data_IF_001919333968
#
_entry.id   IF_001919333968
#
_cell.length_a   1.000
_cell.length_b   1.000
_cell.length_c   1.000
_cell.angle_alpha   90.00
_cell.angle_beta   90.00
_cell.angle_gamma   90.00
#
_symmetry.space_group_name_H-M   'P 1'
#
loop_
_entity.id
_entity.type
_entity.pdbx_description
1 polymer ?
#
# COMPACT_ATOMS: atom_id res chain seq x y z
N UNK A 1 20.54 -58.80 35.61
CA UNK A 1 19.66 -57.78 36.78
C UNK A 1 19.16 -58.59 37.95
N UNK A 2 18.55 -58.44 38.73
CA UNK A 2 17.55 -59.59 39.44
C UNK A 2 16.42 -59.47 38.84
N UNK A 3 15.86 -60.84 39.33
CA UNK A 3 14.68 -61.48 38.71
C UNK A 3 13.67 -60.64 38.84
N UNK A 4 13.51 -59.87 40.50
CA UNK A 4 12.69 -58.88 40.89
C UNK A 4 12.57 -57.98 39.79
N UNK A 5 13.79 -56.96 39.81
CA UNK A 5 13.26 -56.11 39.02
C UNK A 5 13.26 -56.12 37.65
N UNK A 6 13.21 -56.67 36.34
CA UNK A 6 12.98 -56.92 35.89
C UNK A 6 11.48 -57.46 34.93
N UNK A 7 10.76 -58.36 36.18
CA UNK A 7 9.25 -58.28 36.45
C UNK A 7 8.51 -56.74 36.42
N UNK A 8 9.00 -56.08 37.62
CA UNK A 8 8.57 -55.45 37.90
C UNK A 8 9.01 -54.24 36.75
N UNK A 9 9.70 -53.67 35.85
CA UNK A 9 9.89 -53.43 34.67
C UNK A 9 9.07 -53.60 33.70
N UNK A 10 8.71 -55.08 33.18
CA UNK A 10 8.06 -55.34 32.59
C UNK A 10 6.41 -54.92 32.85
N UNK A 11 6.01 -55.01 34.29
CA UNK A 11 4.56 -54.60 34.47
C UNK A 11 4.51 -52.92 34.65
N UNK A 12 5.44 -52.41 34.37
CA UNK A 12 5.34 -50.51 34.43
C UNK A 12 5.17 -50.57 32.94
N UNK A 13 6.18 -51.36 31.98
CA UNK A 13 6.70 -50.41 30.60
C UNK A 13 5.65 -51.06 29.29
N UNK A 14 5.76 -52.88 30.00
CA UNK A 14 4.56 -54.05 28.97
C UNK A 14 2.98 -52.88 29.39
N UNK A 15 2.42 -53.14 30.44
CA UNK A 15 0.98 -53.12 30.46
C UNK A 15 0.65 -54.16 31.51
N UNK A 16 -1.06 -53.94 31.47
CA UNK A 16 -1.33 -55.00 32.63
C UNK A 16 -1.88 -56.35 31.75
N UNK A 17 -2.07 -57.41 32.10
CA UNK A 17 -2.28 -58.30 31.40
C UNK A 17 -3.47 -58.45 30.92
N UNK A 18 -3.90 -58.13 31.16
CA UNK A 18 -5.51 -57.89 30.76
C UNK A 18 -5.24 -57.11 29.18
N UNK A 19 -4.55 -56.08 29.15
CA UNK A 19 -4.42 -55.58 27.90
C UNK A 19 -3.72 -55.83 26.45
N UNK A 20 -2.29 -57.02 27.04
CA UNK A 20 -1.50 -57.22 26.44
C UNK A 20 -2.33 -58.49 25.83
N UNK A 21 -3.00 -59.33 26.74
CA UNK A 21 -3.91 -60.41 26.18
C UNK A 21 -5.18 -59.87 25.12
N UNK A 22 -5.73 -58.54 25.16
CA UNK A 22 -6.58 -58.30 24.15
C UNK A 22 -5.33 -57.98 22.85
N UNK A 23 -4.51 -57.53 23.04
CA UNK A 23 -3.45 -56.95 21.75
C UNK A 23 -3.23 -58.54 20.92
N UNK A 24 -2.64 -59.08 21.92
CA UNK A 24 -3.03 -60.56 21.31
C UNK A 24 -3.55 -61.37 20.28
N UNK A 25 -4.71 -60.90 20.69
CA UNK A 25 -6.34 -61.35 19.60
C UNK A 25 -6.26 -60.84 18.35
N UNK A 26 -5.43 -59.77 18.43
CA UNK A 26 -5.10 -59.62 16.45
C UNK A 26 -4.73 -60.73 15.96
N UNK A 27 -4.07 -61.55 16.04
CA UNK A 27 -3.19 -62.95 15.63
C UNK A 27 -4.88 -63.91 15.06
N UNK A 28 -5.80 -63.65 16.02
CA UNK A 28 -6.72 -64.72 15.87
C UNK A 28 -7.29 -64.90 14.20
N UNK A 29 -7.35 -64.17 13.80
CA UNK A 29 -7.47 -64.56 12.24
C UNK A 29 -6.53 -65.28 11.37
N UNK A 30 -5.63 -65.46 11.77
CA UNK A 30 -4.07 -66.04 11.21
C UNK A 30 -4.48 -67.39 12.07
N UNK A 31 -5.16 -68.05 12.53
CA UNK A 31 -4.95 -68.87 13.76
C UNK A 31 -6.24 -69.84 13.61
N UNK A 32 -7.61 -69.26 13.64
CA UNK A 32 -8.96 -69.72 13.43
C UNK A 32 -8.87 -70.65 12.84
N UNK A 33 -8.28 -70.30 10.96
CA UNK A 33 -8.64 -71.40 10.08
C UNK A 33 -7.75 -72.98 10.75
N UNK A 34 -6.82 -72.46 11.20
CA UNK A 34 -6.47 -74.06 11.55
C UNK A 34 -6.73 -75.05 12.20
N UNK A 35 -8.07 -74.55 13.10
CA UNK A 35 -9.01 -75.14 13.68
C UNK A 35 -9.74 -76.25 13.25
N UNK A 36 -10.05 -75.71 11.65
CA UNK A 36 -11.07 -76.68 10.94
C UNK A 36 -9.91 -77.63 10.51
N UNK A 37 -8.78 -77.58 10.39
CA UNK A 37 -7.17 -78.22 9.81
C UNK A 37 -6.94 -79.20 10.46
N UNK A 38 -6.49 -78.98 12.01
CA UNK A 38 -6.16 -80.03 12.67
C UNK A 38 -7.03 -79.91 14.22
N UNK A 39 -6.96 -81.43 14.62
CA UNK A 39 -8.31 -81.25 15.85
C UNK A 39 -7.59 -81.17 17.11
N UNK A 40 -5.94 -81.28 17.28
CA UNK A 40 -5.17 -81.18 18.31
C UNK A 40 -4.69 -79.74 18.27
N UNK A 41 -4.46 -79.49 17.14
CA UNK A 41 -4.00 -77.81 17.46
C UNK A 41 -2.75 -77.66 18.24
N UNK A 42 -1.63 -77.71 18.45
CA UNK A 42 -0.64 -77.70 19.46
C UNK A 42 -0.32 -76.44 19.10
N UNK A 43 0.33 -75.60 20.23
CA UNK A 43 1.00 -74.13 19.91
C UNK A 43 2.05 -74.47 20.96
N UNK A 44 3.57 -73.81 20.04
CA UNK A 44 4.41 -73.71 20.88
C UNK A 44 4.66 -71.79 20.64
N UNK A 45 4.91 -71.39 21.93
CA UNK A 45 5.72 -70.44 22.26
C UNK A 45 6.91 -70.05 23.05
N UNK A 46 7.82 -69.47 22.38
CA UNK A 46 9.07 -69.17 22.54
C UNK A 46 9.60 -68.17 22.88
N UNK A 47 9.85 -67.80 24.65
CA UNK A 47 9.84 -66.52 25.38
C UNK A 47 8.36 -66.17 25.79
N UNK A 48 7.60 -67.58 26.53
CA UNK A 48 6.07 -67.03 26.69
C UNK A 48 5.85 -66.14 28.16
N UNK A 49 6.88 -65.57 28.61
CA UNK A 49 7.07 -64.66 29.77
C UNK A 49 6.01 -64.68 30.77
N UNK A 50 5.00 -64.46 31.23
CA UNK A 50 4.26 -64.34 31.83
C UNK A 50 2.62 -65.43 31.42
N UNK A 51 3.26 -65.66 30.18
CA UNK A 51 1.82 -66.49 29.41
C UNK A 51 0.70 -65.82 29.40
N UNK A 52 0.30 -64.64 28.59
CA UNK A 52 -0.61 -64.31 28.09
C UNK A 52 -1.36 -65.04 26.92
N UNK A 53 -0.16 -65.41 26.13
CA UNK A 53 -0.65 -65.93 25.08
C UNK A 53 -0.67 -67.35 25.11
N UNK A 54 0.07 -67.97 26.36
CA UNK A 54 -0.42 -69.59 26.32
C UNK A 54 -2.17 -69.48 27.32
N UNK A 55 -2.65 -68.64 27.68
CA UNK A 55 -3.79 -68.49 28.50
C UNK A 55 -5.13 -68.44 27.19
N UNK A 56 -4.49 -67.39 26.49
CA UNK A 56 -5.32 -67.17 25.13
C UNK A 56 -5.21 -68.14 24.42
N UNK A 57 -4.30 -68.63 23.90
CA UNK A 57 -4.28 -70.28 22.95
C UNK A 57 -5.02 -70.99 24.20
N UNK A 58 -4.75 -71.34 25.06
CA UNK A 58 -6.21 -72.34 26.03
C UNK A 58 -7.68 -71.99 26.38
N UNK A 59 -7.78 -70.49 25.79
CA UNK A 59 -9.18 -69.93 25.95
C UNK A 59 -9.66 -70.24 24.51
N UNK A 60 -9.30 -69.84 23.40
CA UNK A 60 -9.46 -70.63 21.96
C UNK A 60 -9.04 -71.83 21.43
N UNK A 61 -9.25 -73.03 22.35
CA UNK A 61 -9.60 -74.41 22.73
C UNK A 61 -7.85 -75.22 21.54
N UNK A 62 -6.81 -74.07 21.67
CA UNK A 62 -5.10 -74.76 21.52
C UNK A 62 -4.83 -75.40 22.59
N UNK A 63 -3.65 -76.18 22.07
CA UNK A 63 -2.81 -76.86 23.15
C UNK A 63 -1.55 -76.31 23.39
N UNK A 64 -1.55 -75.16 24.08
CA UNK A 64 -0.37 -74.44 23.93
C UNK A 64 0.69 -74.71 24.80
N UNK A 65 1.84 -74.54 24.79
CA UNK A 65 3.43 -74.96 25.86
C UNK A 65 4.18 -73.70 25.09
N UNK A 66 4.31 -73.68 26.37
CA UNK A 66 5.31 -71.97 26.43
C UNK A 66 6.76 -72.62 27.23
N UNK A 67 8.05 -71.94 26.53
CA UNK A 67 9.38 -71.46 27.24
C UNK A 67 10.23 -70.23 27.28
N UNK A 68 10.75 -70.33 28.36
CA UNK A 68 10.98 -69.34 28.83
C UNK A 68 12.35 -69.31 29.80
N UNK A 69 13.41 -68.62 29.54
CA UNK A 69 14.84 -68.40 30.52
C UNK A 69 14.64 -68.24 31.93
N UNK A 70 13.65 -67.16 31.96
CA UNK A 70 13.37 -66.10 33.47
C UNK A 70 12.38 -66.98 34.16
N UNK A 71 13.41 -67.64 35.51
CA UNK A 71 12.09 -68.01 36.49
C UNK A 71 11.03 -67.58 37.10
N UNK A 72 11.63 -66.15 37.19
CA UNK A 72 9.89 -65.17 37.67
C UNK A 72 9.17 -64.84 36.32
N UNK A 73 9.53 -64.98 35.43
CA UNK A 73 8.12 -64.90 34.64
C UNK A 73 7.33 -66.38 34.90
N UNK A 74 8.23 -67.53 34.67
CA UNK A 74 7.43 -68.64 34.76
C UNK A 74 6.68 -68.99 35.77
N UNK A 75 7.06 -68.15 37.40
CA UNK A 75 6.26 -67.89 38.68
C UNK A 75 4.57 -67.86 38.42
N UNK A 76 4.50 -66.80 36.99
CA UNK A 76 3.19 -66.38 36.67
C UNK A 76 2.31 -67.22 36.13
N UNK A 77 2.95 -67.80 35.19
CA UNK A 77 2.24 -69.00 34.49
C UNK A 77 2.36 -70.43 35.80
N UNK A 78 2.97 -70.60 36.52
CA UNK A 78 2.48 -71.76 37.69
C UNK A 78 1.45 -71.00 38.34
N UNK A 79 1.53 -70.28 38.81
CA UNK A 79 0.59 -69.85 39.61
C UNK A 79 -0.65 -69.85 38.76
N UNK A 80 -1.12 -69.82 37.56
CA UNK A 80 -2.07 -70.13 36.78
C UNK A 80 -2.18 -71.19 36.13
N UNK A 81 -1.94 -72.25 36.17
CA UNK A 81 -1.67 -73.74 36.07
C UNK A 81 -1.21 -73.17 34.37
N UNK A 82 -0.35 -72.71 33.75
CA UNK A 82 -0.41 -73.00 32.49
C UNK A 82 1.00 -73.32 32.17
N UNK A 83 0.92 -74.00 30.88
CA UNK A 83 1.87 -75.14 30.24
C UNK A 83 2.57 -74.60 29.55
N UNK A 84 3.99 -73.83 30.68
CA UNK A 84 4.87 -73.33 30.68
C UNK A 84 6.20 -74.02 31.51
N UNK A 85 7.58 -73.92 30.87
CA UNK A 85 9.09 -74.80 31.17
C UNK A 85 10.05 -74.09 31.32
N UNK A 86 10.94 -74.26 32.11
CA UNK A 86 12.31 -73.62 31.81
C UNK A 86 13.07 -74.53 30.74
N UNK A 87 13.77 -73.04 29.65
CA UNK A 87 14.31 -73.91 28.88
C UNK A 87 15.18 -72.52 27.64
N UNK A 88 15.80 -72.83 26.88
CA UNK A 88 16.30 -71.97 26.03
C UNK A 88 15.39 -72.38 24.88
N UNK A 89 14.99 -70.67 24.14
CA UNK A 89 14.35 -71.09 23.23
C UNK A 89 14.79 -71.92 21.53
N UNK A 90 15.79 -72.00 21.17
CA UNK A 90 16.29 -72.80 20.47
C UNK A 90 16.43 -74.27 20.74
N UNK A 91 17.07 -74.52 21.95
CA UNK A 91 17.10 -76.22 22.24
C UNK A 91 15.97 -76.20 22.68
N UNK A 92 14.84 -75.82 23.09
CA UNK A 92 13.49 -76.28 23.20
C UNK A 92 12.69 -76.66 21.57
N UNK A 93 12.73 -75.68 20.57
CA UNK A 93 12.01 -76.17 19.13
C UNK A 93 13.10 -77.28 18.58
N UNK A 94 14.45 -77.44 18.59
CA UNK A 94 15.43 -78.45 18.14
C UNK A 94 15.06 -79.73 19.03
N UNK A 95 14.18 -79.65 20.39
CA UNK A 95 13.72 -81.46 20.83
C UNK A 95 12.62 -81.36 20.11
N UNK A 96 11.66 -80.67 19.55
CA UNK A 96 10.14 -80.80 19.33
C UNK A 96 10.17 -81.88 17.94
N UNK A 97 9.41 -82.58 17.67
CA UNK A 97 9.51 -83.50 16.57
C UNK A 97 9.43 -82.41 15.35
N UNK A 98 9.83 -82.73 13.69
CA UNK A 98 9.21 -82.44 12.94
C UNK A 98 7.57 -82.68 12.43
N UNK A 99 6.86 -81.16 12.17
CA UNK A 99 5.55 -80.99 11.46
C UNK A 99 4.98 -81.58 12.97
N UNK A 100 5.47 -81.54 14.15
CA UNK A 100 4.75 -81.61 15.39
C UNK A 100 3.64 -80.08 16.11
N UNK A 101 4.03 -79.05 15.36
CA UNK A 101 3.18 -77.99 15.57
C UNK A 101 2.50 -77.49 14.74
N UNK A 102 1.15 -76.58 15.00
CA UNK A 102 0.76 -75.68 14.15
C UNK A 102 0.96 -74.20 14.17
N UNK A 103 1.11 -73.71 15.34
CA UNK A 103 1.87 -72.52 15.64
C UNK A 103 2.91 -72.59 16.14
N UNK A 104 4.04 -71.66 15.54
CA UNK A 104 5.09 -71.28 16.14
C UNK A 104 4.87 -69.58 16.82
N UNK A 105 4.88 -69.28 17.92
CA UNK A 105 4.67 -67.66 18.47
C UNK A 105 6.05 -67.53 18.85
N UNK A 106 6.69 -65.86 19.15
CA UNK A 106 7.37 -65.33 20.12
C UNK A 106 7.13 -64.26 19.81
N UNK A 107 6.51 -63.33 21.35
CA UNK A 107 6.75 -62.31 21.03
C UNK A 107 7.61 -61.26 21.91
N UNK A 108 8.31 -60.32 21.41
CA UNK A 108 8.69 -59.44 22.12
C UNK A 108 10.22 -60.33 22.39
N UNK A 109 10.98 -61.46 21.66
CA UNK A 109 12.21 -62.28 22.15
C UNK A 109 13.02 -62.21 20.80
N UNK A 110 13.02 -61.68 19.55
CA UNK A 110 13.56 -61.44 18.67
C UNK A 110 14.51 -60.49 18.61
N UNK A 111 14.19 -59.11 19.73
CA UNK A 111 15.09 -57.99 19.85
C UNK A 111 16.25 -58.46 20.91
N UNK A 112 16.04 -60.36 22.04
CA UNK A 112 16.65 -60.06 22.64
C UNK A 112 17.88 -61.10 22.36
N UNK A 113 17.71 -61.62 20.96
CA UNK A 113 18.28 -62.92 20.72
C UNK A 113 19.83 -62.26 19.65
N UNK A 114 20.82 -62.49 19.71
CA UNK A 114 21.83 -62.57 18.04
C UNK A 114 20.95 -63.26 17.17
N UNK A 115 21.48 -62.09 15.73
CA UNK A 115 20.95 -62.25 14.52
C UNK A 115 20.89 -64.10 13.92
N UNK A 116 22.58 -64.29 14.48
CA UNK A 116 22.50 -65.74 14.03
C UNK A 116 21.49 -67.43 14.85
N UNK A 117 21.15 -66.64 16.05
CA UNK A 117 20.16 -67.57 17.10
C UNK A 117 19.00 -67.40 16.48
N UNK A 118 18.63 -66.00 16.13
CA UNK A 118 17.22 -66.03 15.29
C UNK A 118 17.21 -66.31 14.32
N UNK A 119 17.98 -66.76 13.10
CA UNK A 119 18.08 -67.52 12.03
C UNK A 119 17.73 -69.28 12.24
N UNK A 120 18.18 -69.03 12.99
CA UNK A 120 18.16 -70.38 13.86
C UNK A 120 16.45 -70.90 14.44
N UNK A 121 15.83 -70.11 14.88
CA UNK A 121 14.89 -70.27 16.09
C UNK A 121 13.69 -70.20 14.61
N UNK A 122 14.07 -69.33 13.53
CA UNK A 122 13.11 -69.53 11.97
C UNK A 122 13.13 -70.90 11.14
N UNK A 123 14.49 -71.11 11.56
CA UNK A 123 14.35 -72.36 10.74
C UNK A 123 13.68 -73.67 11.16
N UNK A 124 13.69 -73.67 12.81
CA UNK A 124 13.64 -74.82 13.75
C UNK A 124 12.49 -74.83 13.58
N UNK A 125 11.20 -73.52 13.49
CA UNK A 125 9.80 -73.03 13.70
C UNK A 125 9.51 -73.46 12.18
N UNK A 126 10.47 -73.44 11.05
CA UNK A 126 9.68 -73.95 9.64
C UNK A 126 9.81 -75.78 9.78
N UNK A 127 10.54 -75.85 10.39
CA UNK A 127 10.74 -77.45 10.37
C UNK A 127 9.69 -77.96 11.31
N UNK A 128 9.32 -77.54 12.49
CA UNK A 128 7.96 -78.07 13.15
C UNK A 128 6.90 -78.09 13.55
N UNK A 129 6.43 -77.22 12.23
CA UNK A 129 5.15 -76.90 11.57
C UNK A 129 5.03 -77.45 10.50
N UNK A 130 3.40 -77.76 10.83
CA UNK A 130 2.72 -78.51 9.61
C UNK A 130 2.44 -77.96 8.91
N UNK A 131 2.58 -78.72 7.63
CA UNK A 131 1.92 -77.76 6.59
C UNK A 131 0.54 -76.83 6.84
N UNK A 132 0.86 -75.11 6.08
CA UNK A 132 -0.05 -74.16 6.51
C UNK A 132 0.05 -73.28 7.75
N UNK A 133 1.06 -74.83 8.68
CA UNK A 133 1.41 -74.01 10.32
C UNK A 133 1.98 -72.22 10.38
N UNK A 134 1.74 -71.59 10.71
CA UNK A 134 2.06 -70.04 11.06
C UNK A 134 3.12 -69.72 12.27
N UNK A 135 4.02 -69.17 11.76
CA UNK A 135 5.56 -68.50 12.84
C UNK A 135 4.90 -67.25 12.54
N UNK A 136 4.71 -66.56 14.28
CA UNK A 136 4.48 -65.35 14.70
C UNK A 136 5.49 -64.87 15.21
N UNK A 137 6.30 -63.73 14.81
CA UNK A 137 7.59 -63.09 16.07
C UNK A 137 6.78 -61.48 15.58
N UNK A 138 6.93 -61.08 17.04
CA UNK A 138 5.88 -59.83 17.96
C UNK A 138 7.41 -59.09 17.82
N UNK A 139 7.51 -57.72 17.97
CA UNK A 139 8.95 -57.23 17.93
C UNK A 139 8.83 -55.94 18.01
N UNK A 140 9.56 -54.85 18.72
CA UNK A 140 9.52 -53.29 18.38
C UNK A 140 9.66 -53.19 17.08
N UNK A 141 8.96 -52.02 16.83
CA UNK A 141 9.39 -51.28 15.31
C UNK A 141 9.85 -50.35 15.01
N UNK A 142 11.45 -50.56 14.50
CA UNK A 142 11.89 -49.48 14.17
C UNK A 142 11.53 -48.35 13.10
N UNK A 143 10.35 -48.65 12.81
CA UNK A 143 9.60 -47.31 11.62
C UNK A 143 9.22 -46.29 12.38
N UNK A 144 8.52 -46.48 13.74
CA UNK A 144 8.57 -45.78 14.71
C UNK A 144 9.78 -44.99 15.25
N UNK A 145 9.91 -43.51 14.99
CA UNK A 145 11.20 -42.92 15.22
C UNK A 145 11.51 -42.71 16.95
N UNK A 146 10.80 -42.88 17.65
CA UNK A 146 10.75 -42.96 18.93
C UNK A 146 10.95 -43.98 19.42
N UNK A 147 10.74 -45.36 18.64
CA UNK A 147 10.72 -46.83 19.24
C UNK A 147 11.99 -47.04 19.25
N UNK A 148 12.67 -46.56 17.23
CA UNK A 148 14.23 -47.08 17.30
C UNK A 148 15.34 -46.30 17.31
N UNK A 149 14.89 -45.03 18.30
CA UNK A 149 15.83 -44.35 18.67
C UNK A 149 16.25 -44.01 20.72
N UNK A 150 14.96 -44.07 21.11
CA UNK A 150 14.55 -44.46 22.75
C UNK A 150 14.38 -44.86 23.23
N UNK A 151 12.95 -45.83 22.74
CA UNK A 151 12.04 -46.40 23.46
C UNK A 151 12.67 -48.11 23.89
N UNK A 152 13.65 -48.77 22.74
CA UNK A 152 13.98 -49.47 22.58
C UNK A 152 15.47 -49.85 23.42
N UNK A 153 15.71 -48.98 23.44
CA UNK A 153 17.31 -48.47 24.55
C UNK A 153 16.96 -48.46 26.01
N UNK A 154 15.64 -48.31 26.22
CA UNK A 154 14.94 -48.71 27.69
C UNK A 154 15.11 -49.59 28.57
N UNK A 155 15.24 -50.79 27.56
CA UNK A 155 16.05 -52.40 28.02
C UNK A 155 17.07 -52.72 27.63
N UNK A 156 17.86 -52.61 28.68
CA UNK A 156 19.65 -52.81 28.40
C UNK A 156 19.62 -54.42 27.53
N UNK A 157 18.86 -55.10 27.73
CA UNK A 157 18.72 -56.61 27.56
C UNK A 157 18.16 -56.66 25.75
N UNK A 158 17.91 -55.74 25.63
CA UNK A 158 18.15 -55.91 23.74
C UNK A 158 19.77 -55.78 22.95
N UNK A 159 19.54 -56.61 21.98
CA UNK A 159 20.63 -56.81 21.27
C UNK A 159 20.50 -55.48 20.43
N UNK A 160 19.44 -55.75 19.05
CA UNK A 160 19.54 -54.73 18.09
C UNK A 160 18.23 -53.89 17.63
N UNK A 161 17.69 -53.06 17.08
CA UNK A 161 16.29 -53.17 15.97
C UNK A 161 16.41 -54.14 15.15
N UNK A 162 15.14 -54.81 14.60
CA UNK A 162 15.24 -55.49 13.82
C UNK A 162 14.52 -54.44 12.39
N UNK A 163 14.88 -54.20 11.75
CA UNK A 163 13.74 -53.85 10.51
C UNK A 163 12.57 -55.14 9.57
N UNK A 164 11.14 -54.48 9.87
CA UNK A 164 10.25 -55.41 9.44
C UNK A 164 10.81 -56.06 8.10
N UNK A 165 11.42 -55.73 7.33
CA UNK A 165 11.64 -55.71 6.13
C UNK A 165 12.74 -56.92 6.06
N UNK A 166 13.63 -57.18 7.39
CA UNK A 166 14.73 -57.79 7.47
C UNK A 166 13.85 -58.82 8.10
N UNK A 167 13.37 -58.93 8.97
CA UNK A 167 12.52 -60.20 9.50
C UNK A 167 11.33 -60.89 8.23
N UNK A 168 10.64 -60.30 7.33
CA UNK A 168 10.14 -60.75 6.52
C UNK A 168 10.85 -61.31 5.02
N UNK A 169 12.26 -60.49 4.84
CA UNK A 169 13.24 -61.60 4.20
C UNK A 169 13.58 -62.74 4.95
N UNK A 170 14.16 -62.85 6.23
CA UNK A 170 14.60 -63.86 6.66
C UNK A 170 13.49 -65.02 6.60
N UNK A 171 12.08 -65.04 6.86
CA UNK A 171 11.53 -65.57 6.68
C UNK A 171 11.13 -66.58 5.52
N UNK A 172 11.01 -65.67 4.64
CA UNK A 172 10.72 -65.85 2.91
C UNK A 172 12.36 -66.64 2.69
N UNK A 173 13.56 -65.89 3.18
CA UNK A 173 14.84 -66.81 2.79
C UNK A 173 14.95 -68.38 3.34
N UNK A 174 14.53 -68.67 4.61
CA UNK A 174 14.20 -69.46 5.07
C UNK A 174 13.32 -70.94 4.20
N UNK A 175 12.11 -70.65 3.70
CA UNK A 175 11.62 -71.03 3.05
C UNK A 175 10.20 -71.16 3.32
N UNK A 176 9.26 -70.23 3.92
CA UNK A 176 8.23 -69.88 4.34
C UNK A 176 7.33 -69.37 3.02
N UNK A 177 6.21 -69.91 2.82
CA UNK A 177 5.58 -69.83 1.27
C UNK A 177 5.22 -68.20 1.09
N UNK A 178 5.13 -67.55 2.43
CA UNK A 178 4.62 -66.34 2.35
C UNK A 178 4.44 -65.95 3.70
N UNK A 179 5.05 -64.10 3.72
CA UNK A 179 5.04 -63.34 4.81
C UNK A 179 4.07 -62.35 4.72
N UNK A 180 3.92 -61.93 5.97
CA UNK A 180 3.13 -60.60 6.09
C UNK A 180 3.21 -59.82 7.37
N UNK A 181 3.86 -58.64 7.51
CA UNK A 181 3.86 -57.59 7.79
C UNK A 181 2.99 -57.26 8.27
N UNK A 182 2.35 -57.13 9.80
CA UNK A 182 1.39 -56.72 10.40
C UNK A 182 1.69 -55.59 12.05
N UNK A 183 1.43 -54.53 11.55
CA UNK A 183 1.54 -53.45 11.95
C UNK A 183 0.92 -53.20 13.16
N UNK A 184 1.09 -52.80 14.47
CA UNK A 184 -0.23 -53.40 15.53
C UNK A 184 0.46 -51.78 16.63
N UNK A 185 -0.59 -51.82 17.16
CA UNK A 185 -0.85 -51.07 18.82
C UNK A 185 -0.69 -49.61 18.84
N UNK A 186 -0.24 -48.63 17.28
CA UNK A 186 -0.56 -47.55 17.18
C UNK A 186 -1.88 -46.93 17.66
N UNK A 187 -1.89 -45.46 18.29
CA UNK A 187 -2.65 -44.42 18.33
C UNK A 187 -4.02 -44.46 17.72
N UNK A 188 -5.51 -45.26 18.23
CA UNK A 188 -6.49 -45.01 17.49
C UNK A 188 -7.20 -43.80 16.93
N UNK A 189 -6.64 -42.58 17.16
CA UNK A 189 -7.03 -41.54 16.89
C UNK A 189 -6.05 -41.04 15.20
N UNK A 190 -4.90 -42.16 14.91
CA UNK A 190 -4.55 -42.22 13.32
C UNK A 190 -5.37 -42.89 12.36
N UNK A 191 -6.29 -43.57 12.68
CA UNK A 191 -7.43 -44.52 11.93
C UNK A 191 -8.36 -43.53 10.98
N UNK A 192 -8.43 -42.47 11.60
CA UNK A 192 -9.65 -41.24 10.57
C UNK A 192 -8.45 -40.94 9.74
N UNK A 193 -8.77 -41.16 8.63
CA UNK A 193 -8.06 -40.88 7.34
C UNK A 193 -7.88 -39.27 6.96
N UNK A 194 -9.52 -38.43 7.70
CA UNK A 194 -9.82 -37.57 7.37
C UNK A 194 -8.69 -36.59 8.27
N UNK A 195 -8.04 -37.09 9.62
CA UNK A 195 -7.26 -36.39 10.56
C UNK A 195 -6.03 -36.19 9.85
N UNK A 196 -6.24 -34.73 10.51
CA UNK A 196 -4.85 -33.95 10.63
C UNK A 196 -3.70 -34.74 10.82
N UNK A 197 -2.97 -35.05 10.39
CA UNK A 197 -1.71 -35.69 10.34
C UNK A 197 -0.24 -34.08 10.39
N UNK A 198 -0.03 -34.41 11.80
CA UNK A 198 1.55 -33.25 11.25
C UNK A 198 2.84 -34.30 11.57
N UNK A 199 4.16 -33.24 11.61
CA UNK A 199 5.39 -34.07 11.54
C UNK A 199 5.40 -34.94 12.74
N UNK A 200 5.12 -34.37 13.83
CA UNK A 200 4.98 -35.09 15.22
C UNK A 200 4.43 -37.11 14.81
N UNK A 201 3.05 -36.71 14.12
CA UNK A 201 2.63 -38.04 13.84
C UNK A 201 3.00 -38.61 12.84
N UNK A 202 3.78 -38.04 12.22
CA UNK A 202 4.75 -38.72 11.15
C UNK A 202 5.93 -39.57 12.30
N UNK A 203 6.79 -38.60 12.53
CA UNK A 203 7.44 -39.07 13.48
C UNK A 203 7.49 -40.65 14.52
N UNK A 204 6.55 -40.51 14.92
CA UNK A 204 5.83 -40.90 16.45
C UNK A 204 4.64 -41.70 16.47
N UNK A 205 3.71 -41.99 15.14
CA UNK A 205 2.94 -42.51 15.09
C UNK A 205 2.66 -43.58 14.28
N UNK A 206 3.28 -44.11 13.97
CA UNK A 206 3.95 -45.33 13.22
C UNK A 206 3.80 -46.41 14.08
N UNK A 207 3.19 -47.81 13.92
CA UNK A 207 2.37 -48.52 14.96
C UNK A 207 3.78 -49.08 15.88
N UNK A 208 4.13 -48.63 17.04
CA UNK A 208 5.17 -49.07 17.70
C UNK A 208 5.54 -50.45 17.83
N UNK A 209 4.59 -51.39 17.48
CA UNK A 209 5.10 -52.58 17.26
C UNK A 209 5.11 -53.39 15.58
N UNK A 210 5.54 -54.00 15.49
CA UNK A 210 5.28 -54.98 13.88
C UNK A 210 4.81 -56.49 14.77
N UNK A 211 4.64 -57.22 13.88
CA UNK A 211 4.64 -58.45 13.76
C UNK A 211 5.27 -59.24 12.57
N UNK A 212 6.00 -60.38 12.19
CA UNK A 212 6.04 -61.34 11.03
C UNK A 212 5.01 -62.44 11.36
N UNK A 213 4.14 -62.68 10.39
CA UNK A 213 2.97 -63.76 10.62
C UNK A 213 3.65 -64.81 9.03
N UNK A 214 4.52 -65.78 8.99
CA UNK A 214 5.21 -66.54 8.37
C UNK A 214 4.32 -67.59 7.64
N UNK A 215 3.46 -67.94 7.01
CA UNK A 215 3.17 -69.39 6.91
C UNK A 215 3.42 -70.85 6.13
N UNK A 216 4.24 -71.60 6.30
CA UNK A 216 4.63 -73.04 5.97
C UNK A 216 3.79 -73.41 4.68
N UNK A 217 4.53 -73.56 3.74
CA UNK A 217 3.93 -74.15 2.42
C UNK A 217 3.08 -75.50 2.46
N UNK A 218 1.71 -75.39 2.16
CA UNK A 218 0.35 -76.27 2.11
C UNK A 218 -0.04 -76.33 0.24
N UNK A 219 -0.71 -77.34 0.61
CA UNK A 219 -1.96 -77.01 -0.69
C UNK A 219 -2.96 -76.13 -0.80
N UNK A 220 -3.01 -75.45 -1.93
CA UNK A 220 -3.44 -74.09 -2.47
C UNK A 220 -5.12 -74.02 -1.37
N UNK A 221 -5.71 -75.30 -1.77
CA UNK A 221 -7.05 -75.33 -0.87
C UNK A 221 -6.59 -74.78 0.61
N UNK A 222 -5.66 -75.04 1.22
CA UNK A 222 -5.41 -74.77 3.00
C UNK A 222 -4.88 -73.66 2.78
N UNK A 223 -4.30 -73.20 1.81
CA UNK A 223 -4.04 -72.09 2.23
C UNK A 223 -4.92 -70.58 1.90
N UNK A 224 -6.29 -71.14 1.19
CA UNK A 224 -6.61 -70.33 0.40
C UNK A 224 -7.85 -69.57 1.70
N UNK A 225 -8.02 -70.43 2.83
CA UNK A 225 -8.27 -70.22 4.41
C UNK A 225 -8.15 -69.18 4.64
N UNK A 226 -7.37 -68.75 4.44
CA UNK A 226 -6.04 -67.91 5.33
C UNK A 226 -6.14 -66.30 4.50
N UNK A 227 -6.30 -66.37 3.25
CA UNK A 227 -6.30 -64.67 2.43
C UNK A 227 -7.19 -64.03 3.64
N UNK A 228 -8.16 -63.84 3.73
CA UNK A 228 -8.84 -62.69 4.22
C UNK A 228 -7.69 -62.03 5.38
N UNK A 229 -6.81 -62.91 6.02
CA UNK A 229 -6.14 -62.55 7.28
C UNK A 229 -4.76 -61.74 6.56
N UNK A 230 -4.42 -62.74 5.53
CA UNK A 230 -3.49 -61.66 4.88
C UNK A 230 -3.20 -60.76 3.89
N UNK A 231 -4.49 -60.69 3.12
CA UNK A 231 -4.99 -59.83 1.88
C UNK A 231 -5.36 -58.40 3.31
N UNK A 232 -5.69 -58.37 4.55
CA UNK A 232 -6.09 -56.82 5.19
C UNK A 232 -5.00 -56.26 5.13
N UNK A 233 -5.15 -55.38 5.70
CA UNK A 233 -4.22 -54.38 5.93
C UNK A 233 -3.96 -53.97 7.03
N UNK A 234 -2.68 -53.61 7.78
CA UNK A 234 -2.50 -53.82 8.99
C UNK A 234 -1.64 -52.33 9.50
N UNK A 235 -1.95 -51.97 10.75
CA UNK A 235 -1.67 -50.95 11.26
C UNK A 235 -1.24 -49.50 10.18
N UNK A 236 -0.10 -49.27 10.59
CA UNK A 236 0.12 -47.74 9.85
C UNK A 236 1.77 -47.47 10.14
N UNK A 237 2.41 -47.26 8.45
CA UNK A 237 3.71 -47.41 8.28
C UNK A 237 4.11 -45.86 8.57
N UNK A 238 5.54 -46.07 8.59
CA UNK A 238 5.86 -44.00 8.80
C UNK A 238 5.74 -43.15 7.41
N UNK A 239 5.48 -44.00 5.94
CA UNK A 239 5.60 -43.76 4.80
C UNK A 239 4.04 -43.67 4.48
N UNK A 240 3.08 -43.88 5.03
CA UNK A 240 1.80 -43.59 5.27
C UNK A 240 1.52 -42.42 5.80
N UNK A 241 2.04 -42.30 6.88
CA UNK A 241 1.88 -41.08 7.62
C UNK A 241 2.34 -39.55 6.93
N UNK A 242 3.81 -40.10 6.13
CA UNK A 242 4.25 -38.77 5.57
C UNK A 242 3.35 -38.67 4.69
N UNK A 243 3.06 -40.02 3.53
CA UNK A 243 1.98 -39.36 2.63
C UNK A 243 0.96 -38.89 2.93
N UNK A 244 0.47 -39.09 3.99
CA UNK A 244 -1.36 -38.41 4.24
C UNK A 244 -0.45 -37.25 4.39
N UNK A 245 0.33 -36.49 5.61
CA UNK A 245 1.19 -34.91 5.63
C UNK A 245 0.99 -34.84 4.45
N UNK A 246 1.97 -34.98 3.61
CA UNK A 246 2.10 -34.21 2.06
C UNK A 246 0.81 -33.94 1.68
N UNK A 247 -0.22 -34.79 1.50
CA UNK A 247 -1.56 -34.44 1.19
C UNK A 247 -2.23 -33.55 2.00
N UNK A 248 -1.82 -33.43 2.87
CA UNK A 248 -2.68 -32.67 4.15
C UNK A 248 -1.85 -31.24 3.55
N UNK A 249 -0.80 -30.80 3.67
CA UNK A 249 -0.05 -29.71 3.22
C UNK A 249 -0.87 -29.46 1.65
N UNK A 250 -0.59 -30.26 0.24
CA UNK A 250 -1.50 -29.98 -0.56
C UNK A 250 -2.21 -29.37 -0.53
N UNK A 251 -3.79 -29.78 0.24
CA UNK A 251 -4.57 -29.58 0.67
C UNK A 251 -4.72 -28.36 1.02
N UNK A 252 -4.10 -27.96 2.21
CA UNK A 252 -4.04 -26.51 2.79
C UNK A 252 -3.62 -25.47 1.71
N UNK A 253 -2.83 -25.57 1.10
CA UNK A 253 -2.08 -24.95 -0.32
C UNK A 253 -3.12 -24.80 -1.18
N UNK A 254 -3.95 -25.54 -1.78
CA UNK A 254 -5.32 -25.75 -1.99
C UNK A 254 -6.16 -24.70 -2.27
N UNK A 255 -6.74 -25.22 -0.37
CA UNK A 255 -7.79 -23.93 0.58
C UNK A 255 -7.46 -22.28 0.36
N UNK A 256 -6.08 -22.21 0.30
CA UNK A 256 -5.27 -21.03 0.68
C UNK A 256 -5.21 -20.59 -0.82
N UNK A 257 -5.04 -20.93 -1.69
CA UNK A 257 -4.98 -20.67 -2.93
C UNK A 257 -6.59 -20.26 -3.42
N UNK A 258 -7.47 -21.23 -3.12
CA UNK A 258 -8.96 -20.58 -3.38
C UNK A 258 -9.12 -19.53 -2.92
N UNK A 259 -9.10 -19.32 -1.53
CA UNK A 259 -9.58 -17.88 -0.62
C UNK A 259 -8.90 -17.03 -1.26
N UNK A 260 -7.73 -17.34 -1.70
CA UNK A 260 -6.92 -15.78 -1.54
C UNK A 260 -7.40 -15.23 -3.20
N UNK A 261 -7.65 -16.24 -3.98
CA UNK A 261 -8.80 -16.06 -5.30
C UNK A 261 -10.26 -15.41 -5.08
N UNK A 262 -10.61 -15.63 -4.15
CA UNK A 262 -12.09 -15.41 -3.74
C UNK A 262 -12.10 -14.17 -3.08
N UNK A 263 -10.50 -13.75 -2.29
CA UNK A 263 -10.60 -12.41 -1.56
C UNK A 263 -10.36 -11.67 -2.89
N UNK A 264 -9.29 -11.63 -3.61
CA UNK A 264 -9.16 -11.13 -5.07
C UNK A 264 -10.48 -10.96 -6.17
N UNK A 265 -11.53 -11.91 -5.99
CA UNK A 265 -12.47 -12.01 -6.70
C UNK A 265 -13.52 -10.87 -6.28
N UNK A 266 -13.89 -10.45 -4.93
CA UNK A 266 -14.70 -10.19 -3.84
C UNK A 266 -14.26 -8.57 -3.86
N UNK A 267 -12.37 -8.39 -3.52
CA UNK A 267 -12.40 -6.73 -3.24
C UNK A 267 -12.06 -6.64 -4.59
N UNK A 268 -11.26 -6.70 -5.83
CA UNK A 268 -10.83 -6.41 -6.87
C UNK A 268 -12.21 -7.28 -8.35
N UNK A 269 -13.42 -6.55 -8.65
CA UNK A 269 -14.45 -6.52 -9.42
C UNK A 269 -13.60 -5.80 -10.57
N UNK A 270 -12.86 -6.65 -11.65
CA UNK A 270 -12.09 -6.29 -12.34
C UNK A 270 -12.47 -4.91 -13.54
N UNK A 271 -13.93 -4.99 -13.62
CA UNK A 271 -14.55 -4.13 -14.19
C UNK A 271 -15.31 -2.48 -13.36
N UNK A 272 -14.99 -2.71 -12.13
CA UNK A 272 -15.23 -1.70 -11.23
C UNK A 272 -13.99 -0.89 -11.22
N UNK A 273 -12.99 -1.88 -10.53
CA UNK A 273 -11.57 -0.94 -10.51
C UNK A 273 -11.38 -0.33 -12.20
N UNK A 274 -11.31 -1.31 -13.00
CA UNK A 274 -10.90 -0.32 -14.50
C UNK A 274 -11.93 0.65 -14.86
N UNK A 275 -13.32 0.73 -14.46
CA UNK A 275 -14.14 1.91 -14.62
C UNK A 275 -13.57 3.11 -13.93
N UNK A 276 -13.51 3.01 -12.59
CA UNK A 276 -13.17 4.00 -11.90
C UNK A 276 -11.43 4.45 -12.25
N UNK A 277 -11.12 3.73 -12.59
CA UNK A 277 -9.39 3.94 -13.15
C UNK A 277 -9.66 5.10 -14.13
N UNK A 278 -10.68 4.40 -15.25
CA UNK A 278 -11.31 5.24 -16.75
C UNK A 278 -11.93 6.97 -16.11
N UNK A 279 -12.76 6.61 -15.20
CA UNK A 279 -12.90 8.17 -14.87
C UNK A 279 -12.18 9.06 -14.13
N UNK A 280 -11.13 8.05 -13.46
CA UNK A 280 -10.14 9.43 -12.69
C UNK A 280 -9.18 9.88 -13.92
N UNK A 281 -8.55 9.10 -14.83
CA UNK A 281 -8.39 9.60 -16.09
C UNK A 281 -8.82 9.91 -17.10
N UNK A 282 -10.22 9.91 -17.13
CA UNK A 282 -10.66 11.23 -17.82
C UNK A 282 -10.83 12.53 -17.38
N UNK A 283 -10.92 12.36 -15.78
CA UNK A 283 -10.84 13.84 -15.44
C UNK A 283 -9.59 14.14 -15.13
N UNK A 284 -8.92 13.49 -14.85
CA UNK A 284 -7.55 14.38 -14.94
C UNK A 284 -7.23 14.67 -16.77
N UNK A 285 -7.46 14.12 -17.57
CA UNK A 285 -7.21 14.43 -18.93
C UNK A 285 -8.48 15.82 -19.29
N UNK A 286 -9.88 15.78 -18.68
CA UNK A 286 -10.38 17.29 -18.79
C UNK A 286 -9.25 18.59 -18.14
N UNK A 287 -9.34 17.94 -16.69
CA UNK A 287 -8.37 19.22 -16.23
C UNK A 287 -6.64 19.60 -16.90
N UNK A 288 -6.82 18.68 -17.43
CA UNK A 288 -5.16 19.09 -18.37
C UNK A 288 -5.46 19.82 -19.61
N UNK A 289 -6.54 19.51 -20.28
CA UNK A 289 -7.33 20.72 -21.15
C UNK A 289 -7.87 21.58 -21.04
N UNK A 290 -8.76 22.09 -19.91
CA UNK A 290 -8.73 23.06 -19.20
C UNK A 290 -7.68 24.19 -18.97
N UNK A 291 -6.88 23.21 -18.28
CA UNK A 291 -5.42 23.91 -17.79
C UNK A 291 -4.33 24.63 -19.20
N UNK A 292 -4.64 23.52 -20.39
CA UNK A 292 -3.92 24.38 -21.52
C UNK A 292 -4.94 25.31 -22.32
N UNK A 293 -6.02 25.47 -22.12
CA UNK A 293 -7.08 26.22 -22.72
C UNK A 293 -7.05 27.61 -21.79
N UNK A 294 -6.58 27.42 -20.82
CA UNK A 294 -6.18 28.95 -19.59
C UNK A 294 -5.01 29.28 -19.83
N UNK A 295 -3.94 28.47 -20.14
CA UNK A 295 -2.88 29.12 -20.81
C UNK A 295 -2.64 29.58 -21.69
N UNK A 296 -3.47 29.11 -23.22
CA UNK A 296 -2.99 29.94 -24.54
C UNK A 296 -4.04 31.17 -24.09
N UNK A 297 -5.14 30.93 -23.82
CA UNK A 297 -5.67 32.31 -23.17
C UNK A 297 -5.09 33.32 -23.00
N UNK A 298 -4.48 32.85 -21.69
CA UNK A 298 -3.38 33.62 -21.22
C UNK A 298 -2.04 34.47 -21.75
N UNK A 299 -1.68 33.25 -22.63
CA UNK A 299 -0.69 33.51 -23.47
C UNK A 299 -0.91 34.58 -24.92
N UNK A 300 -2.34 35.02 -24.81
CA UNK A 300 -2.47 35.93 -25.89
C UNK A 300 -3.04 37.08 -25.28
N UNK A 301 -3.37 36.65 -24.31
CA UNK A 301 -3.81 38.25 -23.68
C UNK A 301 -2.47 39.44 -23.20
N UNK A 302 -1.31 38.25 -22.89
CA UNK A 302 -0.23 38.93 -22.58
C UNK A 302 0.46 39.56 -23.96
N UNK A 303 0.27 38.66 -25.27
CA UNK A 303 0.95 38.72 -26.40
C UNK A 303 -0.15 40.02 -27.26
N UNK A 304 -1.64 40.24 -26.71
CA UNK A 304 -2.29 41.51 -27.06
C UNK A 304 -1.46 42.87 -26.34
N UNK A 305 -1.27 42.48 -24.86
CA UNK A 305 -0.34 43.79 -24.32
C UNK A 305 0.80 44.19 -24.49
N UNK A 306 1.73 43.06 -25.14
CA UNK A 306 3.03 43.80 -25.18
C UNK A 306 2.76 44.24 -26.59
N UNK A 307 1.84 43.34 -27.59
CA UNK A 307 1.77 44.56 -28.99
C UNK A 307 0.99 45.99 -28.75
N UNK A 308 0.57 46.03 -28.14
CA UNK A 308 -0.35 47.61 -27.47
C UNK A 308 0.74 48.11 -26.43
N UNK A 309 1.81 48.00 -25.96
CA UNK A 309 3.03 48.56 -25.26
C UNK A 309 4.34 48.69 -26.32
N UNK A 310 4.46 47.82 -27.33
CA UNK A 310 5.23 48.35 -28.59
C UNK A 310 4.35 49.65 -29.24
N UNK A 311 2.93 49.04 -29.59
CA UNK A 311 2.78 50.68 -30.37
C UNK A 311 2.78 51.75 -29.45
N UNK A 312 2.11 52.21 -27.98
CA UNK A 312 2.33 53.14 -27.19
C UNK A 312 4.05 53.48 -27.16
N UNK A 313 5.35 52.32 -27.03
CA UNK A 313 6.81 52.62 -26.97
C UNK A 313 6.93 53.39 -28.33
N UNK A 314 6.40 52.93 -29.98
CA UNK A 314 6.80 53.30 -31.04
C UNK A 314 6.30 54.61 -31.20
N UNK A 315 4.79 55.58 -30.65
CA UNK A 315 4.15 56.51 -30.44
C UNK A 315 5.03 57.51 -30.02
N UNK A 316 5.72 57.09 -28.51
CA UNK A 316 6.43 57.75 -27.54
C UNK A 316 7.42 58.66 -28.34
N UNK A 317 8.22 57.12 -29.02
CA UNK A 317 9.61 57.71 -29.63
C UNK A 317 9.50 58.56 -30.91
N UNK A 318 8.32 58.75 -31.66
CA UNK A 318 7.98 59.12 -32.47
C UNK A 318 7.40 61.02 -32.39
N UNK A 319 7.01 60.98 -31.10
CA UNK A 319 6.82 62.04 -30.69
C UNK A 319 8.08 62.88 -30.12
N UNK A 320 8.97 61.89 -29.23
CA UNK A 320 10.48 62.86 -28.72
C UNK A 320 11.38 63.05 -29.57
N UNK A 321 10.92 61.97 -31.48
CA UNK A 321 11.63 62.44 -32.50
C UNK A 321 11.67 63.89 -32.94
N UNK A 322 10.16 64.24 -33.35
CA UNK A 322 9.59 65.61 -33.71
C UNK A 322 9.66 66.69 -32.29
N UNK A 323 9.63 66.69 -31.46
CA UNK A 323 10.18 67.31 -30.25
C UNK A 323 11.47 67.68 -30.35
N UNK A 324 12.35 66.89 -30.86
CA UNK A 324 14.18 67.31 -31.06
C UNK A 324 14.21 68.18 -32.56
N UNK A 325 13.10 67.82 -33.49
CA UNK A 325 13.36 68.84 -34.35
C UNK A 325 12.65 70.19 -34.30
N UNK A 326 11.69 70.00 -33.95
CA UNK A 326 11.02 71.26 -33.21
C UNK A 326 12.05 72.49 -32.62
N UNK A 327 12.95 71.41 -31.21
CA UNK A 327 13.97 72.02 -30.54
C UNK A 327 15.46 72.84 -31.85
N UNK A 328 15.65 71.78 -32.54
CA UNK A 328 16.15 72.42 -33.94
C UNK A 328 16.12 73.19 -34.36
N UNK A 329 15.38 73.56 -35.02
CA UNK A 329 14.16 74.59 -36.01
C UNK A 329 14.71 75.66 -35.14
N UNK A 330 14.13 75.89 -33.92
CA UNK A 330 13.95 76.65 -32.91
C UNK A 330 15.77 77.46 -32.68
N UNK A 331 16.68 76.41 -32.64
CA UNK A 331 17.68 76.81 -32.16
C UNK A 331 18.21 77.07 -33.23
N UNK A 332 18.18 76.60 -34.96
CA UNK A 332 18.71 77.68 -36.09
C UNK A 332 17.80 78.98 -36.37
N UNK A 333 16.69 79.53 -35.72
CA UNK A 333 15.95 80.36 -36.19
C UNK A 333 16.59 81.67 -34.50
N UNK A 334 16.93 81.22 -33.78
CA UNK A 334 17.25 81.53 -32.14
C UNK A 334 19.46 82.27 -32.96
N UNK A 335 20.26 81.36 -33.57
CA UNK A 335 21.01 81.29 -34.51
C UNK A 335 21.16 83.01 -35.70
N UNK A 336 19.83 82.59 -36.33
CA UNK A 336 19.47 83.94 -37.06
C UNK A 336 19.11 84.72 -37.03
N UNK A 337 18.35 85.11 -36.14
CA UNK A 337 18.13 86.68 -35.14
C UNK A 337 19.74 87.51 -34.07
N UNK A 338 20.42 86.19 -33.56
CA UNK A 338 21.29 86.51 -33.35
C UNK A 338 22.48 87.19 -33.83
N UNK A 339 22.45 86.67 -35.24
CA UNK A 339 23.41 86.75 -36.49
C UNK A 339 22.93 88.27 -36.93
N UNK A 340 21.61 88.65 -37.40
CA UNK A 340 20.64 89.53 -38.07
C UNK A 340 21.06 90.72 -36.81
N UNK A 341 21.09 90.59 -35.03
CA UNK A 341 21.29 91.91 -34.37
C UNK A 341 22.20 92.38 -34.11
N UNK A 342 23.97 91.50 -34.54
CA UNK A 342 25.26 91.90 -34.57
C UNK A 342 25.18 92.50 -36.05
N UNK A 343 24.46 92.32 -37.13
CA UNK A 343 24.30 92.86 -38.29
C UNK A 343 23.86 94.50 -38.40
N UNK A 344 22.86 94.28 -37.62
CA UNK A 344 22.30 96.17 -37.06
C UNK A 344 22.82 97.04 -36.16
N UNK A 345 24.07 95.88 -35.18
CA UNK A 345 24.72 96.79 -34.14
C UNK A 345 25.80 97.75 -35.11
N UNK A 346 26.73 96.48 -36.20
CA UNK A 346 27.51 97.26 -36.90
C UNK A 346 27.38 98.38 -37.69
N UNK A 347 25.89 98.29 -38.62
CA UNK A 347 25.26 99.56 -39.04
C UNK A 347 25.04 101.14 -38.03
N UNK A 348 24.60 101.00 -36.88
CA UNK A 348 24.33 101.60 -36.13
C UNK A 348 25.55 102.21 -35.34
N UNK A 349 26.76 101.67 -35.52
CA UNK A 349 27.69 102.09 -34.81
C UNK A 349 28.05 102.85 -36.43
N UNK A 350 28.38 102.61 -37.48
CA UNK A 350 28.54 102.91 -39.15
C UNK A 350 27.58 104.57 -39.39
N UNK A 351 26.19 104.64 -38.36
CA UNK A 351 25.58 105.82 -38.53
C UNK A 351 26.08 106.83 -37.38
N UNK A 352 26.36 106.44 -36.47
CA UNK A 352 26.79 107.32 -35.64
C UNK A 352 28.54 108.09 -35.67
N UNK A 353 29.53 106.97 -36.65
CA UNK A 353 30.12 107.95 -37.13
C UNK A 353 30.14 108.75 -38.46
N UNK A 354 29.30 109.17 -38.71
CA UNK A 354 28.72 109.83 -40.27
C UNK A 354 28.57 111.25 -39.58
N UNK A 355 29.26 111.90 -40.52
CA UNK A 355 29.41 113.55 -40.50
C UNK A 355 27.85 114.46 -40.66
N UNK A 356 26.85 113.93 -41.06
CA UNK A 356 26.04 114.22 -40.93
C UNK A 356 24.54 114.38 -39.94
N UNK A 357 24.56 113.21 -39.48
CA UNK A 357 24.05 113.25 -38.33
C UNK A 357 23.91 114.37 -37.38
N UNK A 358 25.15 114.70 -37.10
CA UNK A 358 25.66 115.74 -36.15
C UNK A 358 25.00 117.11 -36.04
N UNK A 359 24.74 117.51 -37.52
CA UNK A 359 24.02 119.08 -37.67
C UNK A 359 22.80 119.00 -37.78
N UNK A 360 21.61 118.11 -37.64
CA UNK A 360 20.28 118.35 -37.72
C UNK A 360 19.73 118.02 -36.13
N UNK A 361 20.44 118.21 -35.27
CA UNK A 361 19.84 117.42 -33.43
C UNK A 361 19.47 119.33 -33.25
N UNK A 362 19.37 120.63 -33.05
CA UNK A 362 19.42 121.45 -32.63
C UNK A 362 17.78 122.19 -33.16
N UNK A 363 17.29 121.57 -34.38
CA UNK A 363 16.04 121.86 -34.86
C UNK A 363 14.83 121.15 -34.92
N UNK A 364 15.03 120.29 -33.94
CA UNK A 364 14.09 119.16 -33.87
C UNK A 364 13.89 119.44 -32.75
N UNK A 365 14.40 120.20 -31.45
CA UNK A 365 13.99 120.47 -30.39
C UNK A 365 13.24 121.95 -30.41
N UNK A 366 13.32 122.38 -31.13
CA UNK A 366 11.98 124.03 -31.98
C UNK A 366 10.77 123.54 -31.80
N UNK A 367 10.61 122.37 -32.85
CA UNK A 367 9.20 121.35 -32.86
C UNK A 367 8.70 120.62 -31.93
N UNK A 368 9.40 120.54 -31.37
CA UNK A 368 8.65 119.93 -30.10
C UNK A 368 7.81 121.02 -29.10
N UNK A 369 8.54 121.91 -28.86
CA UNK A 369 7.93 122.77 -28.12
C UNK A 369 6.64 123.91 -28.10
N UNK A 370 6.27 123.65 -29.85
CA UNK A 370 5.57 124.70 -29.91
C UNK A 370 4.25 123.80 -30.22
N UNK A 371 4.38 122.16 -29.95
CA UNK A 371 3.14 121.31 -30.04
C UNK A 371 2.25 120.98 -28.84
N UNK A 372 2.81 121.43 -27.67
CA UNK A 372 2.41 120.91 -26.06
C UNK A 372 1.56 121.28 -25.69
N UNK A 373 0.73 122.30 -26.12
CA UNK A 373 -0.86 122.46 -25.56
C UNK A 373 -1.94 121.75 -25.90
N UNK A 374 -1.74 121.41 -27.40
CA UNK A 374 -2.98 120.79 -27.75
C UNK A 374 -3.37 119.43 -27.39
N UNK A 375 -1.93 118.77 -26.79
CA UNK A 375 -2.40 116.99 -26.92
C UNK A 375 -2.83 116.51 -25.45
N UNK A 376 -3.21 117.65 -24.58
CA UNK A 376 -3.20 117.07 -23.00
C UNK A 376 -4.72 117.85 -22.51
N UNK A 377 -5.45 117.57 -22.82
CA UNK A 377 -6.63 117.67 -22.10
C UNK A 377 -7.21 116.61 -21.20
N UNK A 378 -7.47 116.66 -19.57
CA UNK A 378 -7.07 115.71 -18.88
C UNK A 378 -8.96 115.40 -18.95
N UNK A 379 -9.30 114.07 -18.85
CA UNK A 379 -10.74 113.51 -18.44
C UNK A 379 -11.54 113.39 -16.98
N UNK A 380 -10.94 113.96 -16.11
CA UNK A 380 -11.42 114.51 -15.02
C UNK A 380 -12.47 115.48 -14.80
N UNK A 381 -12.99 116.13 -15.75
CA UNK A 381 -14.12 117.26 -15.64
C UNK A 381 -15.48 116.39 -16.11
N UNK A 382 -15.22 114.90 -17.23
CA UNK A 382 -16.41 114.60 -17.59
C UNK A 382 -16.87 113.57 -15.84
N UNK A 383 -16.21 113.39 -15.20
CA UNK A 383 -16.36 112.52 -13.82
C UNK A 383 -17.93 113.52 -13.12
N UNK A 384 -16.99 114.33 -12.48
CA UNK A 384 -18.25 115.54 -11.82
C UNK A 384 -19.05 116.76 -12.71
N UNK A 385 -19.03 116.13 -14.59
CA UNK A 385 -20.27 116.58 -14.62
C UNK A 385 -21.97 115.27 -14.23
N UNK A 386 -21.32 114.34 -14.78
CA UNK A 386 -22.00 113.03 -14.66
C UNK A 386 -22.66 112.94 -13.59
N UNK A 387 -21.79 113.53 -12.22
CA UNK A 387 -23.07 113.43 -10.68
C UNK A 387 -23.49 114.83 -10.16
N UNK A 388 -23.37 115.93 -11.14
CA UNK A 388 -24.07 117.18 -10.42
C UNK A 388 -25.27 117.89 -11.74
N UNK A 389 -25.47 116.39 -12.96
CA UNK A 389 -26.29 116.94 -14.23
C UNK A 389 -27.81 116.26 -13.53
N UNK A 390 -27.95 115.68 -12.49
CA UNK A 390 -28.96 114.82 -12.30
C UNK A 390 -29.77 116.23 -10.96
N UNK A 391 -29.29 116.76 -10.20
CA UNK A 391 -29.53 117.59 -9.26
C UNK A 391 -29.62 119.08 -9.86
N UNK A 392 -28.99 119.49 -10.87
CA UNK A 392 -29.40 120.83 -11.69
C UNK A 392 -30.89 120.21 -12.61
N UNK A 393 -30.67 119.41 -13.01
CA UNK A 393 -32.31 118.83 -13.55
C UNK A 393 -33.63 118.98 -12.87
N UNK A 394 -33.25 118.60 -11.31
CA UNK A 394 -34.25 118.58 -10.97
C UNK A 394 -34.47 120.42 -10.00
N UNK A 395 -33.19 121.52 -9.69
CA UNK A 395 -33.41 122.62 -9.68
C UNK A 395 -34.15 123.56 -10.56
N UNK A 396 -33.81 122.87 -11.96
CA UNK A 396 -34.49 124.14 -12.67
C UNK A 396 -36.35 123.42 -12.88
N UNK A 397 -36.51 122.29 -12.49
CA UNK A 397 -37.77 121.88 -12.64
C UNK A 397 -39.05 122.82 -11.17
N UNK A 398 -38.09 122.98 -10.39
CA UNK A 398 -38.44 123.35 -9.63
C UNK A 398 -38.83 125.02 -9.29
N UNK A 399 -38.45 125.47 -10.11
CA UNK A 399 -38.25 127.03 -10.73
C UNK A 399 -38.54 127.44 -12.47
N UNK A 400 -39.83 127.97 -12.67
CA UNK A 400 -40.65 127.83 -13.98
C UNK A 400 -40.35 129.23 -14.95
N UNK A 401 -39.58 130.14 -14.04
CA UNK A 401 -38.74 131.55 -14.53
C UNK A 401 -37.38 130.57 -15.46
N UNK A 402 -37.10 130.35 -14.53
CA UNK A 402 -35.17 129.67 -15.33
C UNK A 402 -35.31 128.39 -15.65
N UNK A 403 -36.62 127.59 -15.61
CA UNK A 403 -36.63 126.75 -16.89
C UNK A 403 -37.06 127.45 -18.47
N UNK A 404 -37.93 128.49 -18.36
CA UNK A 404 -37.91 128.77 -19.85
C UNK A 404 -36.52 129.74 -20.22
N UNK A 405 -35.64 130.40 -19.54
CA UNK A 405 -34.66 131.09 -20.19
C UNK A 405 -33.22 129.91 -20.24
N UNK A 406 -33.82 128.44 -19.65
CA UNK A 406 -32.68 127.55 -20.15
C UNK A 406 -32.96 127.07 -21.42
N UNK A 407 -34.35 126.63 -21.43
CA UNK A 407 -34.98 126.26 -23.15
C UNK A 407 -34.83 127.74 -24.24
N UNK A 408 -35.22 129.00 -23.83
CA UNK A 408 -34.68 130.02 -24.84
C UNK A 408 -33.33 130.13 -25.00
N UNK A 409 -32.17 129.51 -24.18
CA UNK A 409 -30.73 129.22 -24.63
C UNK A 409 -30.64 128.39 -25.23
N UNK A 410 -31.37 126.98 -25.19
CA UNK A 410 -30.63 125.85 -26.37
C UNK A 410 -31.74 125.71 -27.16
N UNK A 411 -32.66 126.37 -27.57
CA UNK A 411 -33.37 126.50 -29.03
C UNK A 411 -32.60 127.46 -29.61
N UNK A 412 -31.75 128.47 -29.00
CA UNK A 412 -31.20 129.56 -29.82
C UNK A 412 -29.19 129.27 -30.48
N UNK A 413 -29.48 127.92 -30.20
CA UNK A 413 -28.30 127.13 -30.19
C UNK A 413 -27.93 126.21 -30.26
N UNK A 414 -28.14 125.27 -31.75
CA UNK A 414 -28.21 123.82 -31.90
C UNK A 414 -26.63 123.19 -31.39
N UNK A 415 -25.43 124.05 -31.93
CA UNK A 415 -24.18 123.03 -31.59
C UNK A 415 -24.47 122.81 -30.00
N UNK A 416 -24.79 123.64 -29.30
CA UNK A 416 -24.58 123.18 -28.02
C UNK A 416 -25.57 122.15 -27.47
N UNK A 417 -26.98 121.80 -27.97
CA UNK A 417 -27.50 121.26 -27.48
C UNK A 417 -27.14 119.78 -28.29
N UNK A 418 -26.15 119.88 -29.53
CA UNK A 418 -25.65 118.40 -29.89
C UNK A 418 -24.45 117.81 -29.05
N UNK A 419 -23.66 119.21 -28.86
CA UNK A 419 -22.37 118.86 -27.40
C UNK A 419 -22.59 118.35 -26.39
N UNK A 420 -23.62 118.89 -25.75
CA UNK A 420 -24.48 118.24 -24.31
C UNK A 420 -25.53 116.91 -24.47
N UNK A 421 -25.60 116.59 -25.73
CA UNK A 421 -26.28 115.48 -26.02
C UNK A 421 -25.32 114.19 -26.11
N UNK A 422 -23.99 114.32 -26.92
CA UNK A 422 -23.33 113.83 -26.85
C UNK A 422 -22.19 113.43 -25.43
N UNK A 423 -22.02 114.77 -24.83
CA UNK A 423 -21.41 114.44 -23.73
C UNK A 423 -22.55 113.46 -22.60
N UNK A 424 -23.68 113.48 -22.57
CA UNK A 424 -24.83 112.62 -21.33
C UNK A 424 -25.41 111.40 -22.27
N UNK A 425 -24.85 111.08 -23.21
CA UNK A 425 -25.23 109.71 -24.48
C UNK A 425 -24.92 108.82 -23.35
N UNK A 426 -25.64 107.52 -22.94
CA UNK A 426 -25.22 106.54 -22.46
C UNK A 426 -23.84 105.63 -23.54
N UNK A 427 -23.34 105.23 -22.90
CA UNK A 427 -22.74 103.93 -23.57
C UNK A 427 -22.83 103.08 -24.15
N UNK A 428 -22.69 102.16 -25.01
CA UNK A 428 -23.65 101.38 -25.62
C UNK A 428 -23.28 99.94 -25.20
N UNK A 429 -24.34 99.41 -24.63
CA UNK A 429 -24.60 98.46 -23.77
C UNK A 429 -24.58 97.30 -24.82
N UNK A 430 -23.55 96.68 -24.83
CA UNK A 430 -23.47 95.15 -25.79
C UNK A 430 -24.02 94.43 -24.58
N UNK A 431 -24.93 93.45 -25.50
CA UNK A 431 -25.90 92.11 -24.55
C UNK A 431 -26.56 91.75 -25.83
N UNK A 432 -26.38 90.07 -26.12
CA UNK A 432 -25.99 88.68 -25.02
C UNK A 432 -25.80 87.51 -26.24
N UNK A 433 -25.43 86.73 -25.64
CA UNK A 433 -25.81 85.45 -25.73
C UNK A 433 -23.97 84.37 -25.34
N UNK A 434 -24.16 84.07 -24.11
CA UNK A 434 -23.69 82.82 -23.24
C UNK A 434 -24.21 81.59 -23.77
N UNK A 435 -23.93 80.36 -23.71
CA UNK A 435 -23.09 80.25 -22.60
C UNK A 435 -21.78 78.51 -23.04
N UNK A 436 -21.26 78.63 -22.14
CA UNK A 436 -20.68 77.64 -21.01
C UNK A 436 -19.37 77.73 -20.59
N UNK A 437 -19.05 78.22 -19.46
CA UNK A 437 -18.40 77.94 -18.09
C UNK A 437 -18.37 76.44 -18.02
N UNK A 438 -17.20 75.73 -17.32
CA UNK A 438 -16.21 76.32 -17.03
C UNK A 438 -14.65 74.80 -16.73
N UNK A 439 -13.70 74.96 -16.73
CA UNK A 439 -12.30 73.98 -16.29
C UNK A 439 -12.55 74.98 -14.63
N UNK A 440 -12.16 73.95 -14.05
CA UNK A 440 -12.21 74.01 -12.38
C UNK A 440 -10.40 73.75 -12.70
N UNK A 441 -10.38 74.40 -11.90
CA UNK A 441 -8.24 74.33 -11.53
C UNK A 441 -8.17 73.49 -10.12
N UNK A 442 -7.33 72.44 -10.16
CA UNK A 442 -7.40 71.59 -9.31
C UNK A 442 -6.48 72.11 -7.91
N UNK A 443 -7.16 73.17 -6.89
CA UNK A 443 -6.56 73.17 -5.66
C UNK A 443 -5.89 71.62 -5.02
N UNK A 444 -4.73 71.98 -4.63
CA UNK A 444 -3.93 70.87 -3.87
C UNK A 444 -4.41 70.50 -2.82
N UNK A 445 -5.06 68.94 -2.41
CA UNK A 445 -5.34 68.34 -0.81
C UNK A 445 -4.80 68.80 -0.21
N UNK A 446 -5.86 69.09 0.99
CA UNK A 446 -5.56 69.63 2.62
C UNK A 446 -4.64 68.19 2.93
N UNK A 447 -4.13 68.50 4.05
CA UNK A 447 -2.96 67.06 4.72
C UNK A 447 -3.67 65.80 5.26
N UNK A 448 -4.94 66.25 5.60
CA UNK A 448 -6.60 65.34 6.22
C UNK A 448 -6.54 64.67 4.65
N UNK A 449 -6.69 65.85 3.22
CA UNK A 449 -7.28 64.84 2.40
C UNK A 449 -6.12 64.04 1.67
N UNK A 450 -5.13 64.32 2.04
CA UNK A 450 -3.57 63.53 1.64
C UNK A 450 -3.61 61.89 2.33
N UNK A 451 -4.12 61.99 3.85
CA UNK A 451 -3.84 60.88 4.56
C UNK A 451 -5.29 60.19 4.14
N UNK A 452 -6.45 60.38 3.49
CA UNK A 452 -7.51 59.50 3.39
C UNK A 452 -6.77 59.11 2.19
N UNK A 453 -6.49 59.58 1.45
CA UNK A 453 -6.27 59.14 -0.11
C UNK A 453 -5.18 58.08 -0.13
N UNK A 454 -3.75 58.52 0.86
CA UNK A 454 -2.90 57.29 0.87
C UNK A 454 -3.59 56.45 1.63
N UNK A 455 -4.54 56.74 2.85
CA UNK A 455 -5.01 55.17 3.34
C UNK A 455 -6.00 54.30 2.50
N UNK A 456 -6.97 54.39 1.40
CA UNK A 456 -7.55 54.30 0.20
C UNK A 456 -6.38 53.61 -0.77
N UNK A 457 -5.20 54.03 -0.99
CA UNK A 457 -4.34 53.14 -2.07
C UNK A 457 -3.54 52.44 -0.97
N UNK A 458 -3.79 52.49 0.47
CA UNK A 458 -2.66 51.46 0.97
C UNK A 458 -3.55 50.58 1.05
N UNK A 459 -4.83 50.43 1.29
CA UNK A 459 -5.84 48.94 1.19
C UNK A 459 -5.95 48.66 0.06
N UNK A 460 -5.88 49.34 -1.17
CA UNK A 460 -6.02 48.89 -2.83
C UNK A 460 -5.02 48.09 -2.65
N UNK A 461 -3.71 48.22 -2.44
CA UNK A 461 -2.42 47.30 -2.44
C UNK A 461 -2.33 46.10 -1.81
N UNK A 462 -3.28 45.92 -0.68
CA UNK A 462 -2.75 44.71 -0.09
C UNK A 462 -4.14 43.50 0.02
N UNK A 463 -4.61 44.15 -1.30
CA UNK A 463 -5.68 42.80 -1.69
C UNK A 463 -5.51 42.26 -2.87
#
# INVERSE_FOLDING_TARGET
MNAGFYRAFEDRYRGSRALITQRLEAYLPFLLPLKDIYADCPVFDIGCGRGEWLELMKREGFDPMGVDLDDGMLEACEALGLPAQKGDALQALQALPDASQVVVSGFHIAEHVPFPVLGGLVREALRVLRPGGVLILETPNAENVMVGTNNFYLDPTHDQPIPNLLMSFLTEHTGFARSKVVRLQESPALHDEQGKVGVREVLTGASPDYAVVAQKQADAKLLDKFEAAFDKPYGLSLDDLAVRYDQGIERRFSELQSSVDDVRATFFEPAEFQRLMAEVSQQQTQQLLAMKEHYEATTEALQRQCGAMQEALSQAQAQADAMTQERNAALENCHWQHMRAQGAEHQVEAMRSSTSWRITGPLRLTARAALWPARHGKPWLRLKLRHAAPHAKLWVARRPAARRLALAVLNRSPWLSAKLRNLLAPDPVGVVVDPQHGVIDHAPLTSRGRAIENALQAAMRKG
#
